data_IF_270785845531
#
_entry.id   IF_270785845531
#
_cell.length_a   1.000
_cell.length_b   1.000
_cell.length_c   1.000
_cell.angle_alpha   90.00
_cell.angle_beta   90.00
_cell.angle_gamma   90.00
#
_symmetry.space_group_name_H-M   'P 1'
#
loop_
_entity.id
_entity.type
_entity.pdbx_description
1 polymer ?
#
# COMPACT_ATOMS: atom_id res chain seq x y z
N UNK A 1 -4.83 14.56 3.74
CA UNK A 1 -3.36 15.26 3.20
C UNK A 1 -4.03 15.82 1.84
N UNK A 2 -5.10 15.65 1.72
CA UNK A 2 -6.06 16.87 0.67
C UNK A 2 -5.44 18.25 0.44
N UNK A 3 -5.12 18.76 -0.43
CA UNK A 3 -4.19 20.45 -0.34
C UNK A 3 -2.86 19.70 -0.40
N UNK A 4 -2.19 18.60 0.32
CA UNK A 4 -0.74 19.28 0.38
C UNK A 4 0.54 18.98 -1.00
N UNK A 5 -0.56 19.13 -2.10
CA UNK A 5 0.51 18.88 -3.40
C UNK A 5 1.02 17.82 -3.47
N UNK A 6 2.18 18.11 -4.59
CA UNK A 6 2.90 16.77 -4.95
C UNK A 6 2.50 15.77 -6.00
N UNK A 7 3.34 15.32 -6.74
CA UNK A 7 2.46 14.43 -7.77
C UNK A 7 2.89 12.86 -6.99
N UNK A 8 2.14 11.87 -7.79
CA UNK A 8 2.12 10.40 -7.13
C UNK A 8 2.45 10.30 -5.51
N UNK A 9 3.37 9.68 -5.40
CA UNK A 9 3.54 9.03 -4.28
C UNK A 9 4.03 10.23 -2.93
N UNK A 10 4.16 11.56 -3.38
CA UNK A 10 4.59 12.32 -2.48
C UNK A 10 3.71 12.18 -1.50
N UNK A 11 2.56 12.20 -1.12
CA UNK A 11 1.76 12.00 -0.01
C UNK A 11 2.46 10.69 0.86
N UNK A 12 3.47 9.81 0.87
CA UNK A 12 3.97 8.89 1.45
C UNK A 12 5.02 9.76 2.50
N UNK A 13 5.34 11.04 1.91
CA UNK A 13 6.39 11.97 2.52
C UNK A 13 5.83 12.89 3.72
N UNK A 14 4.88 12.99 3.19
CA UNK A 14 3.72 13.99 4.01
C UNK A 14 3.05 13.33 5.41
N UNK A 15 2.81 11.57 4.71
CA UNK A 15 1.90 10.68 6.11
C UNK A 15 3.26 10.41 6.99
N UNK A 16 4.54 9.82 6.53
CA UNK A 16 5.80 9.83 7.49
C UNK A 16 6.00 11.22 8.08
N UNK A 17 5.72 12.36 7.70
CA UNK A 17 6.06 13.19 8.65
C UNK A 17 4.68 13.72 9.85
N UNK A 18 3.42 13.44 9.19
CA UNK A 18 2.55 13.54 10.40
C UNK A 18 2.77 12.21 11.15
N UNK A 19 2.97 11.55 10.91
CA UNK A 19 2.99 9.96 11.88
C UNK A 19 3.91 10.43 12.50
N UNK A 20 5.71 10.64 12.28
CA UNK A 20 6.72 11.13 12.95
C UNK A 20 6.32 11.90 14.06
N UNK A 21 5.22 12.93 14.06
CA UNK A 21 4.57 14.01 14.74
C UNK A 21 4.06 13.24 15.88
N UNK A 22 3.33 12.34 15.43
CA UNK A 22 2.12 11.69 16.24
C UNK A 22 2.70 10.46 16.93
N UNK A 23 3.45 10.01 16.96
CA UNK A 23 4.55 8.88 17.80
C UNK A 23 5.59 10.06 18.79
N UNK A 24 5.90 11.02 18.28
CA UNK A 24 6.24 11.59 19.49
C UNK A 24 5.84 13.08 20.22
N UNK A 25 4.59 12.89 19.64
CA UNK A 25 3.77 13.10 20.75
C UNK A 25 3.15 12.25 21.75
N UNK A 26 3.01 10.43 21.65
CA UNK A 26 2.59 9.83 22.12
C UNK A 26 3.81 8.64 22.28
N UNK A 27 4.96 9.49 23.32
CA UNK A 27 6.03 8.32 23.14
C UNK A 27 5.25 6.51 23.70
N UNK A 28 5.83 5.46 22.98
CA UNK A 28 5.42 3.98 23.04
C UNK A 28 4.53 3.82 21.73
N UNK A 29 3.78 4.68 21.45
CA UNK A 29 2.96 4.55 20.18
C UNK A 29 3.39 4.04 18.92
N UNK A 30 2.87 3.20 18.11
CA UNK A 30 3.72 2.66 16.82
C UNK A 30 2.93 3.54 15.54
N UNK A 31 3.29 3.64 14.44
CA UNK A 31 2.94 4.73 13.39
C UNK A 31 3.09 3.54 12.50
N UNK A 32 2.22 3.50 11.35
CA UNK A 32 1.72 2.43 10.27
C UNK A 32 1.85 3.69 8.91
N UNK A 33 3.09 3.56 8.29
CA UNK A 33 2.42 4.58 6.69
C UNK A 33 2.75 3.61 5.66
N UNK A 34 1.66 3.06 4.83
CA UNK A 34 1.32 2.60 3.90
C UNK A 34 1.49 3.25 2.25
N UNK A 35 1.55 2.36 1.30
CA UNK A 35 1.80 2.87 0.16
C UNK A 35 1.70 1.78 -0.77
N UNK A 36 1.14 2.34 -2.22
CA UNK A 36 0.22 2.05 -3.20
C UNK A 36 1.38 2.13 -4.15
N UNK A 37 1.27 0.74 -5.46
CA UNK A 37 1.34 1.88 -6.54
C UNK A 37 0.51 2.17 -7.40
N UNK A 38 0.78 2.33 -8.71
CA UNK A 38 -0.65 3.23 -9.69
C UNK A 38 -1.82 1.67 -9.91
N UNK A 39 -1.20 0.60 -9.48
CA UNK A 39 -1.52 -0.97 -10.11
C UNK A 39 -2.17 -1.52 -8.66
N UNK A 40 -1.74 -1.23 -7.94
CA UNK A 40 -1.81 -1.71 -6.15
C UNK A 40 -1.18 -2.79 -6.38
N UNK A 41 0.23 -3.47 -7.11
CA UNK A 41 0.34 -4.65 -7.30
C UNK A 41 2.28 -4.41 -6.38
N UNK A 42 2.55 -3.21 -5.82
CA UNK A 42 3.66 -2.99 -5.49
C UNK A 42 3.77 -2.77 -4.06
N UNK A 43 3.15 -2.76 -3.29
CA UNK A 43 2.43 -2.39 -1.79
C UNK A 43 3.69 -2.30 -1.07
N UNK A 44 4.28 -1.09 -0.29
CA UNK A 44 5.38 -0.93 0.87
C UNK A 44 4.94 -0.75 2.46
N UNK A 45 5.53 -1.22 3.13
CA UNK A 45 4.83 -0.34 5.12
C UNK A 45 5.78 -0.26 5.37
N UNK A 46 5.43 1.17 6.17
CA UNK A 46 6.63 1.88 7.22
C UNK A 46 6.12 1.93 8.45
N UNK A 47 6.67 1.06 9.12
CA UNK A 47 6.85 1.42 11.26
C UNK A 47 7.93 2.31 11.92
N UNK A 48 6.82 3.35 12.32
CA UNK A 48 7.47 4.33 12.85
C UNK A 48 7.58 4.24 14.16
N UNK A 49 8.38 4.58 15.40
CA UNK A 49 8.50 4.40 16.84
C UNK A 49 9.29 5.51 17.05
N UNK A 50 9.17 5.75 18.79
CA UNK A 50 10.11 6.67 19.40
C UNK A 50 10.85 5.74 20.28
N UNK A 51 10.59 4.70 20.10
CA UNK A 51 11.21 3.17 20.67
C UNK A 51 12.71 2.47 20.50
N UNK A 52 13.46 2.05 20.75
CA UNK A 52 13.90 1.59 19.77
C UNK A 52 14.07 0.06 19.47
N UNK A 53 13.69 -0.50 18.52
CA UNK A 53 13.60 -1.68 18.40
C UNK A 53 14.76 -3.08 18.67
N UNK A 54 14.07 -3.84 19.37
CA UNK A 54 15.21 -5.05 19.86
C UNK A 54 16.34 -4.94 19.01
N UNK A 55 16.31 -4.91 17.88
CA UNK A 55 17.72 -4.95 16.80
C UNK A 55 17.89 -3.40 16.43
N UNK A 56 19.38 -3.05 16.34
CA UNK A 56 20.01 -1.83 16.32
C UNK A 56 19.23 -1.46 15.49
N UNK A 57 18.74 0.27 15.55
CA UNK A 57 18.74 0.64 14.46
C UNK A 57 19.05 1.34 12.80
N UNK A 58 19.63 -0.10 12.46
CA UNK A 58 19.19 -0.34 10.79
C UNK A 58 18.16 -0.94 10.62
N UNK A 59 17.55 0.07 9.72
CA UNK A 59 15.91 0.29 8.29
C UNK A 59 16.09 -1.21 8.47
N UNK A 60 15.29 -2.14 8.88
CA UNK A 60 14.67 -3.63 8.74
C UNK A 60 13.93 -3.38 7.40
N UNK A 61 14.92 -3.26 6.10
CA UNK A 61 13.92 -3.74 4.64
C UNK A 61 13.91 -5.13 4.89
N UNK A 62 12.94 -5.60 4.27
CA UNK A 62 12.37 -6.70 3.98
C UNK A 62 11.65 -6.69 2.93
N UNK A 63 11.94 -7.47 1.86
CA UNK A 63 11.31 -7.79 0.46
C UNK A 63 10.22 -9.39 1.17
N UNK A 64 8.98 -8.66 1.06
CA UNK A 64 8.13 -9.89 1.24
C UNK A 64 7.16 -10.67 -0.26
N UNK A 65 7.56 -10.06 -0.99
CA UNK A 65 6.94 -10.59 -2.10
C UNK A 65 7.22 -11.94 -2.57
N UNK A 66 7.51 -12.89 -2.50
CA UNK A 66 7.72 -14.58 -1.75
C UNK A 66 6.64 -15.24 -1.22
N UNK A 67 6.99 -13.97 0.12
CA UNK A 67 5.80 -14.80 1.38
C UNK A 67 4.27 -14.42 0.73
N UNK A 68 4.05 -12.87 0.38
CA UNK A 68 3.07 -12.50 -0.05
C UNK A 68 2.29 -13.51 -1.42
N UNK A 69 3.06 -13.61 -2.36
CA UNK A 69 2.80 -14.66 -3.41
C UNK A 69 2.37 -16.13 -3.14
N UNK A 70 2.96 -16.58 -1.63
CA UNK A 70 2.59 -18.32 -1.50
C UNK A 70 1.74 -18.25 -0.32
N UNK A 71 0.91 -17.22 0.29
CA UNK A 71 -0.39 -17.00 1.06
C UNK A 71 -1.43 -16.69 -0.11
N UNK A 72 -0.94 -15.74 -1.43
CA UNK A 72 -1.88 -15.49 -2.02
C UNK A 72 -2.57 -16.05 -2.98
N UNK A 73 -4.23 -16.41 -3.02
CA UNK A 73 -5.28 -17.32 -3.67
C UNK A 73 -4.62 -16.92 -5.31
N UNK A 74 -3.69 -17.28 -6.19
CA UNK A 74 -3.96 -17.06 -7.76
C UNK A 74 -5.16 -17.40 -8.41
N UNK A 75 -5.88 -16.98 -9.12
CA UNK A 75 -6.29 -17.16 -9.99
C UNK A 75 -5.47 -17.04 -11.60
N UNK A 76 -6.06 -18.05 -12.39
CA UNK A 76 -5.83 -18.79 -13.61
C UNK A 76 -6.59 -17.86 -14.43
N UNK A 77 -5.86 -16.38 -15.28
CA UNK A 77 -6.63 -16.08 -16.47
C UNK A 77 -6.48 -16.81 -17.37
N UNK A 78 -8.18 -16.34 -18.29
CA UNK A 78 -8.15 -17.67 -19.65
C UNK A 78 -7.99 -16.49 -20.41
N UNK A 79 -7.46 -16.01 -21.50
CA UNK A 79 -7.76 -15.18 -22.79
C UNK A 79 -8.78 -15.55 -23.94
N UNK A 80 -8.82 -17.28 -23.80
CA UNK A 80 -9.74 -17.54 -24.72
C UNK A 80 -10.44 -18.25 -24.56
N UNK A 81 -11.62 -17.60 -23.30
CA UNK A 81 -12.57 -18.79 -22.93
C UNK A 81 -13.90 -19.41 -23.70
N UNK A 82 -13.75 -19.89 -24.37
CA UNK A 82 -15.40 -20.62 -25.20
C UNK A 82 -16.05 -21.65 -24.55
N UNK A 83 -17.66 -20.64 -24.10
CA UNK A 83 -18.26 -21.50 -23.18
C UNK A 83 -19.72 -20.83 -21.89
N UNK A 84 -20.21 -21.01 -21.42
CA UNK A 84 -20.68 -20.32 -20.43
C UNK A 84 -19.60 -19.56 -19.25
N UNK A 85 -19.87 -18.48 -18.77
CA UNK A 85 -19.17 -17.73 -17.69
C UNK A 85 -19.83 -16.73 -17.31
N UNK A 86 -20.46 -16.89 -15.59
CA UNK A 86 -20.59 -15.93 -14.72
C UNK A 86 -19.61 -14.97 -14.89
N UNK A 87 -20.69 -13.42 -15.24
CA UNK A 87 -20.62 -12.26 -14.71
C UNK A 87 -19.97 -12.09 -13.44
N UNK A 88 -18.87 -11.97 -12.59
CA UNK A 88 -18.41 -11.91 -11.42
C UNK A 88 -18.04 -10.71 -10.82
N UNK A 89 -18.03 -9.48 -11.63
CA UNK A 89 -17.89 -8.11 -11.27
C UNK A 89 -17.80 -7.14 -12.85
N UNK A 90 -18.37 -6.22 -12.40
CA UNK A 90 -18.04 -4.87 -13.79
C UNK A 90 -17.57 -3.73 -13.47
N UNK A 91 -17.24 -2.62 -14.05
CA UNK A 91 -17.03 -1.39 -14.00
C UNK A 91 -17.87 -0.60 -14.80
N UNK A 92 -18.41 0.55 -15.11
CA UNK A 92 -19.29 1.43 -15.74
C UNK A 92 -17.94 2.27 -15.78
N UNK A 93 -17.56 3.03 -17.28
CA UNK A 93 -16.96 4.32 -17.27
C UNK A 93 -17.58 4.85 -18.07
N UNK A 94 -17.59 6.49 -17.87
CA UNK A 94 -18.33 7.34 -18.33
C UNK A 94 -17.85 8.26 -19.75
N UNK A 95 -18.08 8.26 -20.44
CA UNK A 95 -17.26 8.32 -21.58
C UNK A 95 -17.67 10.51 -21.71
N UNK A 96 -17.71 11.07 -20.77
CA UNK A 96 -17.49 12.68 -20.40
C UNK A 96 -18.85 13.46 -21.23
N UNK A 97 -19.59 12.78 -22.49
CA UNK A 97 -20.64 13.67 -22.63
C UNK A 97 -21.93 12.98 -22.54
N UNK A 98 -22.41 13.83 -21.24
CA UNK A 98 -23.99 14.16 -21.12
C UNK A 98 -23.89 15.42 -20.17
#
# INVERSE_FOLDING_TARGET
MAFGGGPFNNYTYQSTAAVVAAVRADPGSLGLVSTVSGLLTKPALGVWSTEPGARAARALVADLGERADAVTERRRVVADHVGSAPVATFTVTYDGES
#
